data_IF_549896007212
#
_entry.id   IF_549896007212
#
_cell.length_a   1.000
_cell.length_b   1.000
_cell.length_c   1.000
_cell.angle_alpha   90.00
_cell.angle_beta   90.00
_cell.angle_gamma   90.00
#
_symmetry.space_group_name_H-M   'P 1'
#
loop_
_entity.id
_entity.type
_entity.pdbx_description
1 polymer ?
#
# COMPACT_ATOMS: atom_id res chain seq x y z
N UNK A 1 13.42 -7.60 -1.21
CA UNK A 1 13.38 -6.29 -2.54
C UNK A 1 11.99 -6.84 -2.76
N UNK A 2 10.49 -5.65 -2.50
CA UNK A 2 9.55 -5.86 -2.51
C UNK A 2 9.27 -6.21 -3.80
N UNK A 3 8.47 -7.28 -4.34
CA UNK A 3 8.85 -7.74 -5.84
C UNK A 3 7.15 -6.97 -6.58
N UNK A 4 6.60 -6.48 -5.61
CA UNK A 4 5.24 -6.01 -6.12
C UNK A 4 5.17 -4.72 -6.74
N UNK A 5 6.49 -4.10 -6.21
CA UNK A 5 6.47 -2.64 -6.66
C UNK A 5 7.05 -2.64 -8.46
N UNK A 6 7.75 -4.05 -8.96
CA UNK A 6 8.30 -3.67 -9.82
C UNK A 6 7.02 -3.98 -10.70
N UNK A 7 7.28 -2.77 -12.15
CA UNK A 7 6.22 -2.80 -13.19
C UNK A 7 6.22 -3.78 -14.29
N UNK A 8 5.75 -4.74 -14.42
CA UNK A 8 5.75 -6.29 -15.39
C UNK A 8 4.10 -5.85 -16.09
N UNK A 9 3.42 -5.18 -16.45
CA UNK A 9 1.97 -5.41 -16.92
C UNK A 9 2.01 -4.33 -17.86
N UNK A 10 1.65 -4.80 -18.86
CA UNK A 10 1.45 -3.68 -19.91
C UNK A 10 0.10 -3.27 -19.69
N UNK A 11 0.02 -2.18 -19.93
CA UNK A 11 -2.03 -1.29 -19.94
C UNK A 11 -2.69 -2.82 -20.92
N UNK A 12 -2.41 -3.27 -21.84
CA UNK A 12 -3.09 -4.40 -22.67
C UNK A 12 -3.44 -5.64 -22.03
N UNK A 13 -2.64 -6.36 -21.44
CA UNK A 13 -3.02 -7.42 -20.59
C UNK A 13 -3.55 -7.11 -19.19
N UNK A 14 -3.44 -6.06 -18.49
CA UNK A 14 -4.05 -5.25 -17.20
C UNK A 14 -5.80 -4.83 -18.14
N UNK A 15 -5.62 -4.54 -19.39
CA UNK A 15 -7.25 -3.98 -19.69
C UNK A 15 -7.80 -5.59 -19.90
N UNK A 16 -6.99 -6.31 -20.37
CA UNK A 16 -7.59 -8.05 -20.25
C UNK A 16 -8.12 -8.75 -18.70
N UNK A 17 -7.12 -8.40 -17.94
CA UNK A 17 -7.35 -9.08 -16.93
C UNK A 17 -8.41 -8.34 -16.43
N UNK A 18 -8.94 -6.70 -16.25
CA UNK A 18 -9.79 -6.44 -15.54
C UNK A 18 -10.99 -5.96 -16.54
N UNK A 19 -11.17 -6.59 -17.82
CA UNK A 19 -12.16 -6.33 -18.67
C UNK A 19 -12.63 -4.95 -18.44
N UNK A 20 -11.92 -3.98 -18.59
CA UNK A 20 -12.14 -2.75 -18.88
C UNK A 20 -11.40 -1.89 -19.88
N UNK A 21 -11.91 -1.07 -20.40
CA UNK A 21 -11.58 -0.41 -21.73
C UNK A 21 -9.85 0.84 -20.94
N UNK A 22 -8.99 0.74 -22.13
CA UNK A 22 -7.66 1.00 -22.09
C UNK A 22 -8.23 2.86 -21.42
N UNK A 23 -9.44 3.50 -21.68
CA UNK A 23 -9.80 4.68 -21.58
C UNK A 23 -10.12 4.68 -19.67
N UNK A 24 -10.55 3.90 -19.63
CA UNK A 24 -11.02 3.98 -17.85
C UNK A 24 -9.08 3.99 -17.35
N UNK A 25 -8.30 3.28 -17.67
CA UNK A 25 -7.58 3.06 -16.82
C UNK A 25 -6.45 4.53 -17.29
N UNK A 26 -6.69 5.40 -18.03
CA UNK A 26 -5.82 6.37 -18.50
C UNK A 26 -6.66 7.38 -17.73
N UNK A 27 -7.70 7.79 -17.42
CA UNK A 27 -9.06 8.43 -16.51
C UNK A 27 -8.38 8.56 -15.13
N UNK A 28 -8.16 6.93 -15.18
CA UNK A 28 -7.51 6.92 -13.34
C UNK A 28 -6.28 7.39 -13.14
N UNK A 29 -5.46 7.14 -13.99
CA UNK A 29 -4.15 7.96 -13.87
C UNK A 29 -4.33 9.21 -14.03
N UNK A 30 -5.05 10.23 -15.07
CA UNK A 30 -5.54 11.40 -14.93
C UNK A 30 -5.73 11.73 -13.88
N UNK A 31 -6.95 11.47 -13.25
CA UNK A 31 -7.28 11.64 -11.23
C UNK A 31 -6.41 10.96 -10.20
N UNK A 32 -4.87 11.05 -10.63
CA UNK A 32 -4.12 10.71 -9.69
C UNK A 32 -4.11 9.71 -9.07
N UNK A 33 -5.41 8.81 -9.39
CA UNK A 33 -5.84 7.14 -8.48
C UNK A 33 -4.50 6.17 -9.20
N UNK A 34 -3.87 6.34 -9.77
CA UNK A 34 -2.83 5.40 -10.39
C UNK A 34 -1.75 5.91 -10.72
N UNK A 35 -0.45 5.46 -10.59
CA UNK A 35 1.24 6.08 -11.35
C UNK A 35 1.48 4.73 -11.90
N UNK A 36 1.09 4.55 -13.41
CA UNK A 36 2.20 3.48 -13.72
C UNK A 36 3.60 3.88 -14.00
N UNK A 37 4.49 3.19 -14.33
CA UNK A 37 5.87 3.61 -14.51
C UNK A 37 5.74 3.93 -16.23
N UNK A 38 6.53 4.72 -16.77
CA UNK A 38 6.73 4.70 -18.51
C UNK A 38 7.93 3.60 -18.60
N UNK A 39 8.20 2.85 -19.40
CA UNK A 39 9.40 2.20 -19.91
C UNK A 39 9.35 2.19 -21.65
N UNK A 40 10.10 2.96 -22.26
CA UNK A 40 10.12 2.74 -23.46
C UNK A 40 9.12 3.11 -24.33
N UNK A 41 8.52 5.01 -23.46
CA UNK A 41 6.95 4.99 -23.99
C UNK A 41 5.51 4.28 -23.46
N UNK A 42 6.05 2.94 -23.44
CA UNK A 42 4.94 1.80 -22.60
C UNK A 42 4.71 2.42 -21.31
N UNK A 43 3.07 1.72 -20.93
CA UNK A 43 3.04 1.94 -19.59
C UNK A 43 3.26 0.73 -19.43
N UNK A 44 3.89 0.33 -17.82
CA UNK A 44 4.03 -0.82 -17.02
C UNK A 44 3.74 -0.63 -15.80
N UNK A 45 2.14 -1.28 -15.45
CA UNK A 45 1.93 -1.48 -14.15
C UNK A 45 2.49 -2.84 -13.30
N UNK A 46 2.58 -2.18 -12.02
CA UNK A 46 2.85 -3.33 -10.90
C UNK A 46 2.02 -3.98 -10.08
N UNK A 47 2.32 -5.35 -9.60
CA UNK A 47 0.95 -5.96 -8.60
C UNK A 47 0.89 -5.03 -7.90
N UNK A 48 1.75 -4.34 -6.87
CA UNK A 48 0.27 -2.91 -6.26
C UNK A 48 -0.47 -2.53 -7.19
N UNK A 49 -0.36 -1.60 -8.54
CA UNK A 49 -1.10 -1.28 -9.35
C UNK A 49 -2.35 -2.22 -9.71
N UNK A 50 -2.05 -3.39 -9.57
CA UNK A 50 -3.18 -3.87 -9.95
C UNK A 50 -3.82 -4.61 -9.14
N UNK A 51 -3.87 -4.56 -7.92
CA UNK A 51 -4.33 -4.57 -6.50
C UNK A 51 -5.21 -3.21 -6.40
N UNK A 52 -4.44 -1.86 -6.46
CA UNK A 52 -5.44 -0.76 -6.49
C UNK A 52 -6.38 -0.65 -7.59
N UNK A 53 -6.02 -0.90 -8.31
CA UNK A 53 -6.97 -1.25 -10.02
C UNK A 53 -8.10 -1.92 -9.25
N UNK A 54 -8.36 -3.17 -8.84
CA UNK A 54 -9.13 -4.20 -8.00
C UNK A 54 -9.82 -3.33 -6.91
N UNK A 55 -8.91 -2.08 -6.00
CA UNK A 55 -9.83 -1.65 -5.15
C UNK A 55 -11.10 -0.42 -5.91
N UNK A 56 -10.36 0.11 -6.72
CA UNK A 56 -11.09 1.02 -7.37
C UNK A 56 -12.29 0.89 -8.51
N UNK A 57 -11.91 -0.47 -8.86
CA UNK A 57 -13.19 -1.06 -9.57
C UNK A 57 -14.35 -1.85 -8.56
N UNK A 58 -13.79 -2.20 -7.93
CA UNK A 58 -14.68 -2.58 -6.52
C UNK A 58 -15.74 -1.95 -6.20
N UNK A 59 -15.09 -0.33 -5.38
CA UNK A 59 -15.55 1.40 -5.18
C UNK A 59 -16.50 1.53 -6.22
N UNK A 60 -16.30 1.54 -7.53
CA UNK A 60 -16.74 2.66 -8.11
C UNK A 60 -17.93 1.39 -9.23
N UNK A 61 -18.00 0.42 -8.90
CA UNK A 61 -18.46 -0.40 -10.12
C UNK A 61 -19.73 -1.04 -8.89
N UNK A 62 -19.22 -2.07 -8.13
CA UNK A 62 -19.57 -2.97 -6.96
C UNK A 62 -20.59 -1.71 -5.87
N UNK A 63 -19.93 -0.64 -5.23
CA UNK A 63 -20.27 0.45 -3.95
C UNK A 63 -20.97 1.05 -4.35
N UNK A 64 -20.78 1.37 -5.65
CA UNK A 64 -21.50 2.80 -6.74
C UNK A 64 -20.77 4.06 -6.20
N UNK A 65 -19.62 3.92 -5.45
CA UNK A 65 -18.65 5.37 -5.46
C UNK A 65 -18.30 5.97 -6.38
N UNK A 66 -18.39 7.14 -6.27
CA UNK A 66 -18.19 8.24 -7.69
C UNK A 66 -16.45 7.99 -7.52
N UNK A 67 -15.43 8.65 -8.49
CA UNK A 67 -14.20 8.61 -8.48
C UNK A 67 -13.41 9.15 -7.72
N UNK A 68 -14.17 10.62 -7.57
CA UNK A 68 -13.50 11.71 -6.61
C UNK A 68 -13.84 11.29 -4.88
N UNK A 69 -14.69 10.05 -4.68
CA UNK A 69 -14.97 9.07 -3.40
C UNK A 69 -13.88 8.42 -3.55
N UNK A 70 -13.70 7.37 -4.25
CA UNK A 70 -13.00 6.56 -4.44
C UNK A 70 -11.18 6.62 -3.97
N UNK A 71 -10.63 7.91 -5.01
CA UNK A 71 -9.91 9.31 -4.54
C UNK A 71 -9.46 8.93 -3.08
N UNK A 72 -10.44 9.91 -2.38
CA UNK A 72 -10.88 10.03 -0.74
C UNK A 72 -10.43 9.03 0.12
N UNK A 73 -11.18 7.66 -0.14
CA UNK A 73 -11.19 6.18 0.39
C UNK A 73 -9.58 6.05 0.42
N UNK A 74 -9.32 5.71 -0.91
CA UNK A 74 -7.80 5.34 -1.15
C UNK A 74 -6.60 6.08 -0.12
N UNK A 75 -6.81 7.58 -0.26
CA UNK A 75 -5.95 8.52 0.50
C UNK A 75 -6.25 8.25 1.91
N UNK A 76 -7.34 8.28 2.45
CA UNK A 76 -7.17 7.82 3.94
C UNK A 76 -6.64 6.35 4.40
N UNK A 77 -7.17 4.90 3.42
CA UNK A 77 -6.47 3.88 3.66
C UNK A 77 -5.29 4.03 3.96
N UNK A 78 -4.37 4.87 2.66
CA UNK A 78 -3.01 4.87 2.73
C UNK A 78 -2.25 5.44 4.75
N UNK A 79 -3.37 6.90 4.81
CA UNK A 79 -2.72 7.31 6.32
C UNK A 79 -2.92 6.24 7.21
N UNK A 80 -4.42 5.36 6.76
CA UNK A 80 -4.68 4.90 8.10
C UNK A 80 -2.99 3.27 8.62
N UNK A 81 -2.87 3.00 7.36
CA UNK A 81 -2.09 1.97 7.03
C UNK A 81 -0.52 2.78 7.50
N UNK A 82 -0.18 4.03 7.31
CA UNK A 82 0.90 4.70 7.86
C UNK A 82 0.89 4.54 8.94
N UNK A 83 -0.39 5.01 9.95
CA UNK A 83 -0.43 5.56 10.89
C UNK A 83 -0.22 3.78 11.93
N UNK A 84 -0.51 3.07 11.18
CA UNK A 84 -0.61 1.85 11.83
C UNK A 84 0.92 0.95 12.04
N UNK A 85 1.70 1.73 10.89
CA UNK A 85 2.97 1.06 10.95
C UNK A 85 3.94 2.01 11.84
N UNK A 86 3.56 3.16 12.22
CA UNK A 86 4.18 4.07 13.24
C UNK A 86 3.95 3.58 14.83
N UNK A 87 2.95 3.17 15.17
CA UNK A 87 2.08 2.24 16.41
C UNK A 87 2.76 1.26 16.73
N UNK A 88 2.84 0.52 15.20
CA UNK A 88 3.77 -0.95 15.55
C UNK A 88 5.58 -0.81 15.91
N UNK A 89 6.14 0.65 15.35
CA UNK A 89 7.00 0.75 15.79
C UNK A 89 7.06 1.38 17.05
N UNK A 90 6.09 1.81 17.53
CA UNK A 90 6.21 2.67 19.39
C UNK A 90 6.33 1.36 19.88
N UNK A 91 5.05 0.33 19.60
CA UNK A 91 5.40 -0.62 19.93
C UNK A 91 6.47 -1.63 20.46
N UNK A 92 7.19 -1.98 19.79
CA UNK A 92 8.02 -2.40 19.43
C UNK A 92 9.34 -1.92 20.01
N UNK A 93 9.79 -0.65 19.99
CA UNK A 93 10.38 0.35 20.69
C UNK A 93 10.05 0.21 22.39
N UNK A 94 8.60 0.24 23.21
CA UNK A 94 8.53 0.15 24.56
C UNK A 94 8.63 -1.31 24.85
N UNK A 95 8.43 -2.21 23.80
CA UNK A 95 9.20 -3.92 24.45
C UNK A 95 10.36 -3.79 24.64
N UNK A 96 11.03 -3.22 23.45
CA UNK A 96 12.40 -3.35 23.95
C UNK A 96 13.17 -2.99 25.03
N UNK A 97 12.75 -1.55 25.59
CA UNK A 97 12.85 -0.35 26.62
C UNK A 97 12.57 -1.54 27.86
N UNK A 98 11.23 -1.95 28.14
CA UNK A 98 11.15 -3.20 28.69
C UNK A 98 11.88 -3.97 29.10
N UNK A 99 12.23 -4.87 28.03
CA UNK A 99 13.04 -6.21 28.31
C UNK A 99 14.34 -6.03 28.22
N UNK A 100 14.88 -4.55 28.37
CA UNK A 100 16.33 -3.96 28.78
C UNK A 100 16.32 -3.46 30.20
N UNK A 101 15.18 -2.93 30.76
CA UNK A 101 15.08 -2.56 31.91
C UNK A 101 15.06 -3.95 33.08
N UNK A 102 14.36 -4.87 32.62
CA UNK A 102 14.24 -5.99 33.45
C UNK A 102 15.00 -6.98 32.91
N UNK A 103 16.03 -6.99 32.11
CA UNK A 103 17.81 -7.80 32.26
C UNK A 103 18.46 -6.92 33.19
N UNK A 104 18.41 -5.47 33.51
CA UNK A 104 19.23 -5.09 34.22
C UNK A 104 18.83 -4.93 35.73
N UNK A 105 17.45 -4.81 35.64
CA UNK A 105 17.14 -5.34 37.34
C UNK A 105 17.46 -6.66 37.59
N UNK A 106 17.32 -7.62 36.46
CA UNK A 106 17.72 -9.22 36.89
C UNK A 106 19.39 -9.39 37.05
N UNK A 107 20.10 -8.52 36.58
CA UNK A 107 21.91 -8.65 36.20
C UNK A 107 21.71 -7.86 38.13
N UNK A 108 21.68 -6.80 38.54
CA UNK A 108 21.68 -6.05 39.81
C UNK A 108 21.04 -7.20 40.96
N UNK A 109 20.34 -7.69 40.61
CA UNK A 109 19.82 -8.73 42.05
C UNK A 109 20.85 -9.89 41.97
N UNK A 110 21.25 -10.23 40.64
CA UNK A 110 22.53 -11.26 40.51
C UNK A 110 23.60 -10.88 41.12
N UNK A 111 24.30 -9.65 41.31
CA UNK A 111 24.92 -9.15 42.01
C UNK A 111 25.10 -9.11 43.51
N UNK A 112 24.25 -8.98 44.05
CA UNK A 112 24.09 -9.24 45.59
C UNK A 112 24.62 -10.00 46.13
N UNK A 113 25.09 -11.31 45.76
CA UNK A 113 25.73 -12.46 46.52
C UNK A 113 26.93 -12.87 46.35
#
# INVERSE_FOLDING_TARGET
MDDKKRPLFMIGVVCEMFNIHPQTLRLYEREGLLNPQRVGGARLYSQEDLDRIRTILNLTKELGVNRAGADIILRMRRRYEALQGEMEQMMDYLESDIRKEFRKRIREMLKED
#
